data_IF_395286111590
#
_entry.id   IF_395286111590
#
_cell.length_a   1.000
_cell.length_b   1.000
_cell.length_c   1.000
_cell.angle_alpha   90.00
_cell.angle_beta   90.00
_cell.angle_gamma   90.00
#
_symmetry.space_group_name_H-M   'P 1'
#
loop_
_entity.id
_entity.type
_entity.pdbx_description
1 polymer ?
#
# COMPACT_ATOMS: atom_id res chain seq x y z
N UNK A 1 20.83 5.85 -11.57
CA UNK A 1 19.63 5.07 -11.24
C UNK A 1 18.56 5.29 -11.62
N UNK A 2 17.99 5.25 -13.08
CA UNK A 2 16.63 6.17 -13.29
C UNK A 2 15.21 5.84 -12.80
N UNK A 3 14.14 6.17 -12.48
CA UNK A 3 12.91 5.97 -12.38
C UNK A 3 11.65 6.63 -13.24
N UNK A 4 10.88 5.72 -13.54
CA UNK A 4 9.64 6.33 -14.24
C UNK A 4 8.22 6.05 -13.51
N UNK A 5 7.42 6.50 -14.11
CA UNK A 5 5.99 5.96 -13.95
C UNK A 5 5.49 5.29 -14.34
N UNK A 6 4.81 4.47 -14.18
CA UNK A 6 4.08 3.36 -14.91
C UNK A 6 2.83 3.60 -14.94
N UNK A 7 2.66 2.72 -16.94
CA UNK A 7 0.93 3.41 -17.04
C UNK A 7 -0.22 2.58 -16.04
N UNK A 8 0.70 1.11 -15.53
CA UNK A 8 0.25 0.69 -14.46
C UNK A 8 -0.70 1.74 -13.42
N UNK A 9 0.99 2.22 -12.73
CA UNK A 9 0.79 2.95 -11.67
C UNK A 9 0.20 4.46 -11.70
N UNK A 10 0.37 5.21 -12.79
CA UNK A 10 -0.51 6.76 -13.03
C UNK A 10 -1.49 6.75 -12.55
N UNK A 11 -2.59 5.65 -13.27
CA UNK A 11 -3.86 5.78 -12.75
C UNK A 11 -4.54 5.57 -11.73
N UNK A 12 -3.51 4.84 -10.89
CA UNK A 12 -3.89 4.60 -9.50
C UNK A 12 -3.47 5.53 -8.21
N UNK A 13 -2.23 6.08 -8.73
CA UNK A 13 -1.61 6.89 -7.56
C UNK A 13 -1.78 8.34 -7.67
N UNK A 14 -2.25 8.53 -9.07
CA UNK A 14 -2.99 9.71 -9.59
C UNK A 14 -4.70 9.88 -9.92
N UNK A 15 -5.13 9.23 -9.69
CA UNK A 15 -6.65 9.07 -10.11
C UNK A 15 -7.04 10.69 -10.76
N UNK A 16 -7.95 10.62 -11.50
CA UNK A 16 -8.24 11.56 -12.29
C UNK A 16 -9.13 12.15 -11.49
N UNK A 17 -10.39 11.80 -10.56
CA UNK A 17 -11.03 12.54 -9.75
C UNK A 17 -10.52 12.66 -8.44
N UNK A 18 -9.38 12.64 -8.40
CA UNK A 18 -8.40 13.98 -6.84
C UNK A 18 -9.01 12.65 -5.87
N UNK A 19 -9.13 11.59 -5.89
CA UNK A 19 -9.84 10.70 -4.45
C UNK A 19 -8.75 10.89 -3.61
N UNK A 20 -9.25 11.24 -2.21
CA UNK A 20 -8.49 11.55 -1.27
C UNK A 20 -7.23 10.48 -0.49
N UNK A 21 -7.37 9.06 -1.37
CA UNK A 21 -6.37 7.51 -0.60
C UNK A 21 -5.28 7.94 -1.92
N UNK A 22 -5.48 8.97 -3.29
CA UNK A 22 -4.28 8.81 -4.08
C UNK A 22 -3.16 10.05 -3.55
N UNK A 23 -2.17 9.70 -4.48
CA UNK A 23 -1.11 11.14 -3.96
C UNK A 23 -1.13 12.39 -3.69
N UNK A 24 -1.10 12.79 -3.30
CA UNK A 24 -2.12 14.29 -3.02
C UNK A 24 -0.84 15.87 -2.84
N UNK A 25 -1.13 16.82 -3.79
CA UNK A 25 0.07 17.71 -3.14
C UNK A 25 1.22 17.72 -4.05
N UNK A 26 1.18 16.66 -5.51
CA UNK A 26 2.42 16.84 -6.11
C UNK A 26 1.69 16.12 -7.53
N UNK A 27 2.53 16.49 -8.46
CA UNK A 27 2.10 16.18 -9.58
C UNK A 27 2.72 14.87 -10.31
N UNK A 28 2.08 13.96 -11.43
CA UNK A 28 3.50 13.09 -11.40
C UNK A 28 4.73 13.11 -12.44
N UNK A 29 4.79 14.16 -12.77
CA UNK A 29 6.07 14.52 -13.31
C UNK A 29 6.86 14.95 -11.93
N UNK A 30 6.39 15.84 -11.22
CA UNK A 30 7.55 16.22 -10.09
C UNK A 30 7.62 15.20 -8.97
N UNK A 31 6.94 14.26 -9.44
CA UNK A 31 6.81 13.02 -8.03
C UNK A 31 8.22 12.42 -8.76
N UNK A 32 8.03 12.09 -10.30
CA UNK A 32 9.44 11.44 -10.32
C UNK A 32 10.55 11.66 -10.56
N UNK A 33 10.14 13.33 -10.96
CA UNK A 33 11.68 14.33 -10.75
C UNK A 33 11.92 14.05 -9.32
N UNK A 34 11.24 14.00 -8.49
CA UNK A 34 12.00 14.01 -7.14
C UNK A 34 12.55 12.85 -7.05
N UNK A 35 11.96 11.62 -6.79
CA UNK A 35 12.36 10.40 -6.86
C UNK A 35 13.74 9.95 -7.90
N UNK A 36 14.30 10.94 -9.10
CA UNK A 36 15.54 10.20 -9.42
C UNK A 36 16.56 11.72 -8.77
N UNK A 37 16.14 12.61 -8.06
CA UNK A 37 16.78 13.74 -7.84
C UNK A 37 17.58 13.33 -6.44
N UNK A 38 16.15 12.47 -5.39
CA UNK A 38 16.69 12.51 -3.96
C UNK A 38 16.85 11.01 -3.68
N UNK A 39 17.61 10.33 -3.17
CA UNK A 39 17.75 9.22 -2.95
C UNK A 39 16.87 8.72 -1.96
N UNK A 40 16.71 7.17 -2.06
CA UNK A 40 15.53 6.76 -0.19
C UNK A 40 16.74 6.51 0.58
N UNK A 41 15.78 7.11 1.60
CA UNK A 41 16.34 7.37 2.93
C UNK A 41 16.62 5.49 3.86
N UNK A 42 16.18 4.85 2.73
CA UNK A 42 16.11 3.58 2.91
C UNK A 42 15.46 2.53 2.40
N UNK A 43 16.48 1.49 1.56
CA UNK A 43 15.28 0.30 0.22
C UNK A 43 15.13 -0.66 0.96
N UNK A 44 13.86 -1.28 1.57
CA UNK A 44 13.36 -2.28 1.81
C UNK A 44 12.99 -3.71 0.76
N UNK A 45 13.79 -4.76 1.03
CA UNK A 45 13.29 -5.95 0.20
C UNK A 45 11.78 -5.96 -0.45
N UNK A 46 11.65 -6.20 -1.13
CA UNK A 46 10.23 -6.51 -1.98
C UNK A 46 9.82 -7.72 -1.71
N UNK A 47 8.58 -8.40 -2.09
CA UNK A 47 8.35 -10.00 -1.85
C UNK A 47 9.17 -10.84 -3.37
N UNK A 48 10.22 -10.22 -3.68
CA UNK A 48 10.89 -11.25 -5.37
C UNK A 48 11.58 -10.53 -5.42
N UNK A 49 13.38 -11.00 -5.59
CA UNK A 49 13.93 -9.61 -6.22
C UNK A 49 14.51 -8.92 -6.51
N UNK A 50 12.94 -8.64 -7.92
CA UNK A 50 12.51 -7.94 -8.40
C UNK A 50 12.22 -6.99 -7.91
N UNK A 51 11.27 -6.52 -6.98
CA UNK A 51 10.73 -5.61 -6.39
C UNK A 51 11.34 -5.36 -5.14
N UNK A 52 11.26 -3.28 -5.22
CA UNK A 52 11.83 -3.18 -3.87
C UNK A 52 10.66 -1.76 -3.48
N UNK A 53 11.11 -1.44 -1.84
CA UNK A 53 10.43 -0.75 -1.64
C UNK A 53 11.16 0.68 -1.16
N UNK A 54 11.39 1.99 -2.01
CA UNK A 54 12.37 3.00 -1.87
C UNK A 54 11.52 3.35 -0.97
N UNK A 55 12.09 3.57 0.82
CA UNK A 55 11.20 4.78 1.51
C UNK A 55 12.16 6.02 1.95
N UNK A 56 11.09 7.18 1.49
CA UNK A 56 11.37 8.75 1.41
C UNK A 56 10.49 9.43 2.38
N UNK A 57 11.25 10.47 3.13
CA UNK A 57 10.15 11.42 4.13
C UNK A 57 8.91 11.75 3.17
N UNK A 58 7.84 11.78 3.37
CA UNK A 58 6.91 12.79 2.65
C UNK A 58 6.82 13.55 2.32
N UNK A 59 7.04 14.01 1.15
CA UNK A 59 7.50 15.92 0.86
C UNK A 59 5.74 16.11 0.15
N UNK A 60 4.83 15.25 0.42
CA UNK A 60 3.62 15.43 -0.43
C UNK A 60 2.21 15.86 1.00
N UNK A 61 1.51 16.13 0.49
CA UNK A 61 -0.11 15.87 1.58
C UNK A 61 -0.99 14.74 1.40
N UNK A 62 -0.24 13.94 1.34
CA UNK A 62 -0.59 12.39 0.83
C UNK A 62 -0.99 11.94 2.01
N UNK A 63 -2.10 11.37 2.58
CA UNK A 63 -2.84 10.62 3.57
C UNK A 63 -2.16 9.41 4.03
N UNK A 64 -2.09 8.93 5.20
CA UNK A 64 -2.28 7.39 5.33
C UNK A 64 -3.36 6.41 4.93
N UNK A 65 -3.51 5.20 4.98
CA UNK A 65 -4.19 4.80 4.21
C UNK A 65 -5.07 3.95 5.48
N UNK A 66 -4.64 4.17 6.31
CA UNK A 66 -4.95 4.02 7.73
C UNK A 66 -5.08 4.84 8.71
N UNK A 67 -6.17 4.75 10.00
CA UNK A 67 -6.05 5.58 10.91
C UNK A 67 -5.59 5.16 12.58
N UNK A 68 -5.25 5.51 13.37
CA UNK A 68 -4.98 4.77 14.68
C UNK A 68 -6.43 4.80 15.24
N UNK A 69 -6.80 3.75 16.29
CA UNK A 69 -7.73 3.67 17.03
C UNK A 69 -7.37 4.62 18.03
N UNK A 70 -8.32 5.43 18.62
CA UNK A 70 -8.19 6.05 20.14
C UNK A 70 -9.44 5.80 20.83
N UNK A 71 -9.88 6.41 21.97
CA UNK A 71 -11.10 6.65 22.93
C UNK A 71 -12.07 7.73 22.05
N UNK A 72 -11.34 8.66 21.47
CA UNK A 72 -12.17 9.94 20.79
C UNK A 72 -12.55 8.90 19.55
N UNK A 73 -12.04 8.62 18.78
CA UNK A 73 -13.03 7.55 18.04
C UNK A 73 -13.08 6.39 17.68
N UNK A 74 -13.14 5.56 18.62
CA UNK A 74 -13.51 3.86 18.82
C UNK A 74 -14.66 3.70 17.92
N UNK A 75 -15.80 5.10 18.62
CA UNK A 75 -17.15 4.87 18.55
C UNK A 75 -17.46 5.23 17.01
N UNK A 76 -16.56 5.57 16.41
CA UNK A 76 -16.66 6.02 14.51
C UNK A 76 -16.32 4.66 13.60
N UNK A 77 -15.76 3.45 14.57
CA UNK A 77 -15.61 2.07 13.69
C UNK A 77 -17.06 1.75 12.85
N UNK A 78 -17.24 1.34 11.75
CA UNK A 78 -17.98 0.59 10.89
C UNK A 78 -17.31 -0.83 11.06
N UNK A 79 -18.09 -1.44 10.37
CA UNK A 79 -17.64 -2.85 10.34
C UNK A 79 -19.03 -4.20 9.56
N UNK A 80 -18.40 -4.76 8.29
CA UNK A 80 -19.47 -5.67 7.65
C UNK A 80 -18.72 -6.96 7.34
N UNK A 81 -19.48 -7.60 6.34
CA UNK A 81 -19.04 -8.87 6.09
C UNK A 81 -18.52 -8.61 4.62
N UNK A 82 -17.63 -8.10 4.03
CA UNK A 82 -17.77 -7.98 2.40
C UNK A 82 -16.57 -9.11 2.12
N UNK A 83 -16.61 -9.22 0.82
CA UNK A 83 -16.02 -9.63 -0.23
C UNK A 83 -15.18 -9.20 -1.08
N UNK A 84 -14.33 -9.45 -1.44
CA UNK A 84 -13.27 -8.80 -2.27
C UNK A 84 -13.57 -8.66 -4.01
N UNK A 85 -13.93 -9.70 -4.08
CA UNK A 85 -14.51 -10.37 -5.48
C UNK A 85 -15.93 -11.01 -5.16
N UNK A 86 -17.19 -11.24 -6.44
CA UNK A 86 -18.25 -11.81 -6.15
C UNK A 86 -17.51 -13.33 -5.81
N UNK A 87 -16.61 -14.40 -6.62
CA UNK A 87 -16.12 -15.50 -6.32
C UNK A 87 -15.49 -15.99 -4.46
N UNK A 88 -15.21 -14.80 -4.00
CA UNK A 88 -14.98 -15.23 -2.12
C UNK A 88 -15.85 -14.57 -1.58
N UNK A 89 -15.58 -15.44 -0.58
CA UNK A 89 -16.59 -15.48 0.61
C UNK A 89 -16.07 -14.52 1.22
N UNK A 90 -16.98 -13.38 1.94
CA UNK A 90 -17.33 -12.43 2.62
C UNK A 90 -16.38 -12.68 4.04
N UNK A 91 -15.71 -11.67 4.74
CA UNK A 91 -15.11 -11.44 5.93
C UNK A 91 -15.56 -10.65 6.43
N UNK A 92 -15.05 -10.78 7.96
CA UNK A 92 -15.22 -9.29 9.17
C UNK A 92 -14.20 -8.47 8.24
N UNK A 93 -14.45 -7.06 8.20
CA UNK A 93 -13.54 -5.85 8.17
C UNK A 93 -14.12 -4.92 9.23
N UNK A 94 -13.23 -3.89 9.17
CA UNK A 94 -13.71 -2.61 9.91
C UNK A 94 -12.85 -1.51 9.36
N UNK A 95 -13.36 -0.21 9.48
CA UNK A 95 -12.24 0.65 8.94
C UNK A 95 -13.45 2.30 9.39
N UNK A 96 -12.64 3.25 9.11
CA UNK A 96 -13.00 4.30 9.54
C UNK A 96 -13.80 5.16 8.01
N UNK A 97 -14.74 5.80 8.25
CA UNK A 97 -15.28 6.69 6.92
C UNK A 97 -15.81 8.14 7.35
N UNK A 98 -15.89 9.47 6.95
CA UNK A 98 -15.82 10.26 7.24
C UNK A 98 -15.08 10.72 8.65
N UNK A 99 -13.84 10.32 8.30
CA UNK A 99 -12.84 11.08 9.59
C UNK A 99 -11.71 11.40 9.12
N UNK A 100 -10.88 12.23 9.07
CA UNK A 100 -9.21 12.92 8.95
C UNK A 100 -8.48 11.92 9.28
N UNK A 101 -8.13 10.94 8.09
CA UNK A 101 -6.86 10.20 7.98
C UNK A 101 -5.86 10.92 8.11
N UNK A 102 -4.31 10.94 9.36
CA UNK A 102 -3.49 11.65 9.19
C UNK A 102 -2.60 11.74 7.71
N UNK A 103 -1.94 12.53 8.14
CA UNK A 103 -0.74 12.84 6.82
C UNK A 103 0.39 11.74 6.97
N UNK A 104 1.00 11.33 6.28
CA UNK A 104 1.78 10.00 6.32
C UNK A 104 3.12 10.84 6.36
N UNK A 105 4.01 10.11 7.21
CA UNK A 105 4.90 10.80 7.48
C UNK A 105 6.46 9.81 6.73
N UNK A 106 5.64 8.82 5.83
CA UNK A 106 6.66 8.16 4.38
C UNK A 106 5.85 7.75 3.45
N UNK A 107 6.79 7.70 2.52
CA UNK A 107 6.19 7.48 1.32
C UNK A 107 6.90 5.83 1.23
N UNK A 108 6.22 4.72 0.99
CA UNK A 108 7.63 3.69 0.38
C UNK A 108 6.83 3.30 -1.09
N UNK A 109 7.75 3.84 -1.80
CA UNK A 109 7.57 3.70 -3.56
C UNK A 109 7.75 2.11 -3.68
N UNK A 110 6.68 1.60 -4.49
CA UNK A 110 7.19 0.23 -4.84
C UNK A 110 7.57 0.47 -6.72
N UNK A 111 8.65 -0.34 -6.59
CA UNK A 111 9.19 -0.05 -7.88
C UNK A 111 9.76 -1.95 -8.01
N UNK A 112 9.83 -1.95 -9.50
CA UNK A 112 10.27 -3.12 -10.31
C UNK A 112 11.58 -3.14 -10.99
N UNK A 113 12.14 -4.01 -11.56
CA UNK A 113 13.20 -3.65 -12.50
C UNK A 113 12.76 -3.71 -13.92
N UNK A 114 13.17 -3.30 -14.76
CA UNK A 114 13.20 -3.22 -15.94
C UNK A 114 12.55 -4.57 -16.59
N UNK A 115 13.49 -5.49 -16.40
CA UNK A 115 12.97 -6.75 -16.82
C UNK A 115 11.83 -7.46 -16.25
N UNK A 116 11.57 -7.08 -15.22
CA UNK A 116 10.51 -7.91 -14.66
C UNK A 116 8.69 -6.81 -15.72
N UNK A 117 9.15 -5.73 -15.45
CA UNK A 117 8.09 -4.86 -16.44
C UNK A 117 7.91 -5.23 -17.77
N UNK A 118 8.99 -5.64 -18.48
CA UNK A 118 9.00 -6.33 -19.97
C UNK A 118 8.19 -7.58 -19.71
N UNK A 119 8.45 -8.21 -18.82
CA UNK A 119 7.66 -9.53 -18.98
C UNK A 119 6.23 -9.47 -18.55
N UNK A 120 5.93 -8.66 -17.85
CA UNK A 120 4.17 -8.24 -17.76
C UNK A 120 3.62 -7.08 -18.76
N UNK A 121 4.43 -6.88 -19.86
CA UNK A 121 3.96 -6.47 -20.78
C UNK A 121 4.38 -4.80 -21.15
N UNK A 122 4.85 -4.36 -19.82
CA UNK A 122 5.07 -2.66 -20.12
C UNK A 122 6.76 -2.45 -19.82
N UNK A 123 7.06 -1.92 -22.23
CA UNK A 123 8.49 -1.92 -21.61
C UNK A 123 8.63 -0.61 -21.30
N UNK A 124 10.10 -0.30 -20.04
CA UNK A 124 10.28 1.23 -20.09
C UNK A 124 11.98 1.16 -20.14
N UNK A 125 12.38 2.49 -20.66
CA UNK A 125 13.97 2.50 -20.43
C UNK A 125 14.73 2.58 -19.20
N UNK A 126 13.91 3.38 -18.18
CA UNK A 126 14.43 3.38 -16.95
C UNK A 126 14.67 2.29 -16.32
N UNK A 127 15.67 2.18 -15.29
CA UNK A 127 15.85 1.28 -14.77
C UNK A 127 14.81 0.47 -13.88
N UNK A 128 13.84 1.11 -13.57
CA UNK A 128 12.76 0.89 -12.95
C UNK A 128 11.62 1.39 -12.98
N UNK A 129 10.64 0.61 -12.85
CA UNK A 129 9.08 1.20 -12.80
C UNK A 129 8.34 1.26 -11.28
N UNK A 130 7.56 2.71 -11.13
CA UNK A 130 7.07 2.89 -9.98
C UNK A 130 5.81 1.72 -10.13
N UNK A 131 5.38 1.20 -9.73
CA UNK A 131 4.44 -0.04 -9.94
C UNK A 131 3.13 0.52 -8.48
N UNK A 132 3.51 1.10 -7.54
CA UNK A 132 2.49 1.42 -6.06
C UNK A 132 3.36 2.22 -5.62
N UNK A 133 2.56 2.95 -4.56
CA UNK A 133 3.30 3.89 -3.26
C UNK A 133 2.55 3.17 -2.01
N UNK A 134 3.08 3.22 -0.94
CA UNK A 134 2.45 3.27 0.55
C UNK A 134 2.55 3.92 1.45
N UNK A 135 1.58 5.08 1.56
CA UNK A 135 1.86 6.21 2.41
C UNK A 135 1.66 5.48 3.77
N UNK A 136 2.50 5.95 4.53
CA UNK A 136 2.40 5.29 5.86
C UNK A 136 2.96 6.35 6.89
N UNK A 137 3.02 5.76 7.90
CA UNK A 137 3.51 6.77 9.60
C UNK A 137 4.28 6.29 9.94
N UNK A 138 5.14 4.62 9.60
CA UNK A 138 6.61 4.57 9.96
C UNK A 138 7.44 4.09 8.43
N UNK A 139 8.76 3.80 8.78
CA UNK A 139 9.51 4.14 7.56
C UNK A 139 9.50 2.01 7.03
N UNK A 140 8.29 1.64 7.68
CA UNK A 140 8.14 0.43 7.25
C UNK A 140 7.03 0.06 6.52
N UNK A 141 6.96 -0.89 6.19
CA UNK A 141 5.56 -1.52 5.08
C UNK A 141 4.21 -1.95 6.46
N UNK A 142 3.14 -1.64 5.92
CA UNK A 142 2.09 -1.86 6.84
C UNK A 142 1.65 -3.56 6.87
N UNK A 143 1.66 -3.94 7.78
CA UNK A 143 1.65 -5.52 7.98
C UNK A 143 -0.03 -5.79 7.10
N UNK A 144 -0.08 -6.71 6.68
CA UNK A 144 -1.38 -7.24 6.17
C UNK A 144 -2.33 -7.51 7.19
N UNK A 145 -3.45 -7.32 6.67
CA UNK A 145 -4.90 -7.53 7.67
C UNK A 145 -4.68 -8.75 8.24
N UNK A 146 -4.99 -9.45 9.61
CA UNK A 146 -4.74 -10.94 9.82
C UNK A 146 -5.89 -11.79 9.11
N UNK A 147 -7.04 -11.18 8.82
CA UNK A 147 -8.19 -12.14 7.41
C UNK A 147 -7.21 -12.14 5.90
N UNK A 148 -6.14 -11.35 5.64
CA UNK A 148 -6.07 -11.78 4.81
C UNK A 148 -4.35 -13.02 4.53
N UNK A 149 -3.78 -12.93 5.83
CA UNK A 149 -2.80 -13.71 6.40
C UNK A 149 -3.74 -15.17 6.50
N UNK A 150 -4.95 -15.02 7.21
CA UNK A 150 -5.87 -16.58 7.52
C UNK A 150 -6.20 -17.24 5.97
N UNK A 151 -6.70 -16.00 5.11
CA UNK A 151 -7.25 -16.31 3.65
C UNK A 151 -6.21 -16.81 2.89
N UNK A 152 -5.04 -16.29 2.80
CA UNK A 152 -3.72 -17.14 2.10
C UNK A 152 -3.59 -18.27 2.38
N UNK A 153 -3.90 -18.67 3.30
CA UNK A 153 -3.93 -20.02 3.96
C UNK A 153 -4.64 -21.28 3.66
N UNK A 154 -5.90 -20.39 2.81
CA UNK A 154 -6.97 -21.24 2.26
C UNK A 154 -6.59 -22.26 1.00
N UNK A 155 -5.55 -21.48 0.72
CA UNK A 155 -4.85 -21.69 -1.27
C UNK A 155 -5.80 -21.09 -2.43
N UNK A 156 -5.66 -20.97 -3.08
CA UNK A 156 -6.25 -20.19 -4.48
C UNK A 156 -7.52 -20.48 -4.88
N UNK A 157 -8.01 -21.53 -4.40
CA UNK A 157 -9.54 -21.97 -4.78
C UNK A 157 -9.93 -21.11 -3.79
N UNK A 158 -10.06 -20.45 -2.22
CA UNK A 158 -10.44 -19.62 -1.79
C UNK A 158 -10.14 -18.06 -2.10
N UNK A 159 -9.34 -17.36 -3.17
CA UNK A 159 -8.73 -16.41 -3.13
C UNK A 159 -7.71 -16.29 -2.50
N UNK A 160 -6.83 -16.74 -1.73
CA UNK A 160 -5.78 -17.05 -1.10
C UNK A 160 -4.35 -17.24 -1.74
N UNK A 161 -3.78 -17.11 -1.16
CA UNK A 161 -1.77 -17.58 -2.06
C UNK A 161 -1.46 -18.67 -1.76
N UNK A 162 -2.44 -19.83 -0.96
CA UNK A 162 -1.55 -20.75 -0.53
C UNK A 162 -0.40 -21.06 0.12
N UNK A 163 -0.13 -19.78 0.70
CA UNK A 163 1.22 -19.75 1.40
C UNK A 163 0.80 -19.64 2.94
N UNK A 164 1.24 -20.84 4.00
CA UNK A 164 1.41 -20.92 5.24
C UNK A 164 1.11 -20.32 6.17
N UNK A 165 0.60 -20.29 7.09
CA UNK A 165 0.42 -18.99 8.15
C UNK A 165 1.13 -19.56 8.91
N UNK A 166 1.99 -17.88 9.06
CA UNK A 166 3.09 -17.49 10.09
C UNK A 166 2.60 -16.96 11.06
N UNK A 167 2.80 -17.55 12.30
CA UNK A 167 2.33 -17.48 13.50
C UNK A 167 2.76 -15.95 14.19
N UNK A 168 4.00 -15.80 14.02
CA UNK A 168 5.23 -14.05 14.14
C UNK A 168 4.39 -13.07 13.35
N UNK A 169 4.68 -13.32 12.42
CA UNK A 169 3.43 -12.59 11.06
C UNK A 169 2.32 -12.22 11.43
N UNK A 170 1.53 -13.70 11.73
CA UNK A 170 -0.05 -13.36 12.23
C UNK A 170 0.24 -11.94 13.61
N UNK A 171 1.10 -12.11 14.47
CA UNK A 171 0.60 -11.61 16.01
C UNK A 171 1.51 -10.33 15.73
N UNK A 172 1.95 -10.31 14.78
CA UNK A 172 2.93 -8.29 14.34
C UNK A 172 1.62 -7.98 13.95
N UNK A 173 0.77 -8.75 12.95
CA UNK A 173 -0.27 -8.04 11.82
C UNK A 173 -1.60 -7.38 13.03
N UNK A 174 -1.81 -8.55 13.84
CA UNK A 174 -2.93 -8.55 15.38
C UNK A 174 -2.04 -6.99 16.37
N UNK A 175 -0.83 -6.87 16.27
CA UNK A 175 -1.12 -5.71 17.06
C UNK A 175 -0.61 -4.43 16.81
N UNK A 176 -0.47 -4.43 15.06
CA UNK A 176 -1.17 -3.39 14.86
C UNK A 176 -2.39 -3.01 13.85
N UNK A 177 -3.15 -4.02 13.66
CA UNK A 177 -4.38 -3.93 13.58
C UNK A 177 -5.14 -3.63 15.02
N UNK A 178 -5.09 -4.14 15.95
CA UNK A 178 -5.67 -3.44 17.39
C UNK A 178 -5.77 -2.27 17.21
N UNK A 179 -4.83 -1.72 16.95
CA UNK A 179 -4.80 -0.11 17.26
C UNK A 179 -5.00 0.87 16.20
N UNK A 180 -5.57 0.22 15.16
CA UNK A 180 -5.68 0.66 13.62
C UNK A 180 -6.72 0.38 13.00
N UNK A 181 -7.21 1.27 11.61
CA UNK A 181 -8.49 1.00 10.90
C UNK A 181 -7.78 1.98 9.67
N UNK A 182 -8.67 0.70 9.03
CA UNK A 182 -8.36 1.07 7.24
C UNK A 182 -9.02 2.39 6.90
N UNK A 183 -8.65 3.32 6.52
CA UNK A 183 -9.40 4.56 5.88
C UNK A 183 -10.15 4.42 4.56
N UNK A 184 -11.43 4.66 4.49
CA UNK A 184 -12.14 4.81 3.31
C UNK A 184 -12.47 6.25 3.08
N UNK A 185 -11.73 6.95 2.49
CA UNK A 185 -12.39 8.40 1.71
C UNK A 185 -13.57 8.87 1.42
#
# INVERSE_FOLDING_TARGET
MSIVLTAFAAPRLFPADGRPNGLQGVSPDAFIAHLNDHAPIKVLEGYAPFCKLHVHRNWTSTRCTTVPITDDNRHLLRSAYEARTDAELPVLVRWFEGVAAPIADYLLVIVYDREQLLKEGEAVEADWGVVGCLATATPAETPMAPITLMRNALGIDEGGSGVALDADAYRRSVDFWAKNANWRA
#
